data_IF_200425138234
#
_entry.id   IF_200425138234
#
_cell.length_a   1.000
_cell.length_b   1.000
_cell.length_c   1.000
_cell.angle_alpha   90.00
_cell.angle_beta   90.00
_cell.angle_gamma   90.00
#
_symmetry.space_group_name_H-M   'P 1'
#
loop_
_entity.id
_entity.type
_entity.pdbx_description
1 polymer ?
#
# COMPACT_ATOMS: atom_id res chain seq x y z
N UNK A 1 2.83 24.92 -15.99
CA UNK A 1 3.48 24.01 -16.84
C UNK A 1 4.20 23.18 -15.61
N UNK A 2 3.46 22.40 -14.54
CA UNK A 2 4.54 21.53 -13.71
C UNK A 2 6.02 20.91 -13.96
N UNK A 3 7.14 21.79 -13.67
CA UNK A 3 8.26 20.54 -13.85
C UNK A 3 7.56 19.36 -12.63
N UNK A 4 6.83 18.23 -13.39
CA UNK A 4 7.61 16.58 -12.31
C UNK A 4 9.00 16.96 -12.47
N UNK A 5 9.06 16.50 -10.93
CA UNK A 5 10.30 16.22 -10.29
C UNK A 5 10.84 14.88 -10.70
N UNK A 6 11.50 14.69 -11.52
CA UNK A 6 11.79 13.33 -12.54
C UNK A 6 12.85 12.53 -10.98
N UNK A 7 12.07 11.73 -10.44
CA UNK A 7 12.84 10.76 -9.40
C UNK A 7 13.81 9.83 -10.18
N UNK A 8 14.97 10.08 -10.09
CA UNK A 8 16.24 9.31 -10.53
C UNK A 8 15.53 7.88 -9.85
N UNK A 9 16.28 6.77 -10.57
CA UNK A 9 16.18 5.50 -9.52
C UNK A 9 17.48 5.49 -8.38
N UNK A 10 18.39 6.44 -8.24
CA UNK A 10 19.16 6.88 -7.23
C UNK A 10 18.55 7.33 -5.85
N UNK A 11 17.37 7.96 -5.85
CA UNK A 11 16.54 8.57 -5.35
C UNK A 11 16.69 8.22 -3.45
N UNK A 12 17.38 8.63 -2.59
CA UNK A 12 16.77 7.58 -1.39
C UNK A 12 16.38 8.05 -0.66
N UNK A 13 15.61 7.40 0.57
CA UNK A 13 15.24 7.80 1.61
C UNK A 13 15.77 7.13 2.83
N UNK A 14 15.65 7.97 4.11
CA UNK A 14 16.22 7.31 5.20
C UNK A 14 14.87 6.90 6.02
N UNK A 15 14.65 5.40 7.17
CA UNK A 15 14.08 5.64 8.32
C UNK A 15 15.01 4.78 9.00
N UNK A 16 14.80 5.27 10.14
CA UNK A 16 15.57 5.34 12.12
C UNK A 16 17.39 5.10 10.96
N UNK A 17 17.62 5.87 10.44
CA UNK A 17 18.89 5.70 10.16
C UNK A 17 18.98 4.25 9.02
N UNK A 18 18.10 3.78 8.24
CA UNK A 18 18.46 2.79 7.51
C UNK A 18 17.96 3.34 6.00
N UNK A 19 18.90 3.23 4.64
CA UNK A 19 18.39 4.36 3.53
C UNK A 19 17.40 2.85 2.83
N UNK A 20 16.41 3.48 1.92
CA UNK A 20 15.92 2.72 0.75
C UNK A 20 16.18 3.33 -0.32
N UNK A 21 16.55 3.05 -1.26
CA UNK A 21 16.16 3.49 -2.63
C UNK A 21 15.36 3.51 -2.94
N UNK A 22 15.01 4.56 -4.48
CA UNK A 22 13.45 4.35 -4.76
C UNK A 22 13.16 3.08 -5.77
N UNK A 23 14.26 2.64 -5.94
CA UNK A 23 14.64 1.16 -6.15
C UNK A 23 14.54 0.11 -5.76
N UNK A 24 14.73 0.13 -4.56
CA UNK A 24 14.09 -0.87 -3.69
C UNK A 24 12.88 -1.19 -3.50
N UNK A 25 12.16 0.31 -2.74
CA UNK A 25 10.44 0.35 -2.85
C UNK A 25 10.36 -0.25 -4.51
N UNK A 26 10.26 0.20 -5.44
CA UNK A 26 9.54 -0.30 -6.53
C UNK A 26 9.75 -2.32 -6.73
N UNK A 27 11.32 -2.42 -6.79
CA UNK A 27 11.44 -3.92 -6.79
C UNK A 27 10.47 -4.91 -5.57
N UNK A 28 10.25 -4.14 -4.32
CA UNK A 28 9.93 -5.03 -3.30
C UNK A 28 8.17 -4.83 -3.82
N UNK A 29 7.63 -3.31 -4.41
CA UNK A 29 6.21 -3.84 -4.76
C UNK A 29 5.85 -4.23 -6.33
N UNK A 30 6.62 -4.36 -7.22
CA UNK A 30 6.19 -5.41 -8.16
C UNK A 30 6.21 -6.35 -7.66
N UNK A 31 7.46 -7.22 -7.75
CA UNK A 31 7.52 -8.44 -6.80
C UNK A 31 6.10 -8.92 -6.31
N UNK A 32 5.79 -7.71 -5.10
CA UNK A 32 4.65 -8.05 -4.06
C UNK A 32 3.35 -8.19 -4.88
N UNK A 33 3.22 -7.16 -5.85
CA UNK A 33 2.35 -7.27 -6.36
C UNK A 33 1.61 -8.61 -7.85
N UNK A 34 2.53 -8.68 -8.15
CA UNK A 34 2.86 -9.89 -9.27
C UNK A 34 2.44 -11.61 -8.30
N UNK A 35 2.82 -11.00 -6.88
CA UNK A 35 2.52 -12.23 -6.36
C UNK A 35 0.64 -12.55 -5.68
N UNK A 36 0.24 -11.00 -5.03
CA UNK A 36 -1.28 -10.98 -5.39
C UNK A 36 -2.01 -11.17 -6.76
N UNK A 37 -1.67 -10.68 -7.51
CA UNK A 37 -2.56 -10.66 -8.79
C UNK A 37 -2.66 -12.51 -9.25
N UNK A 38 -1.56 -13.31 -8.51
CA UNK A 38 -1.63 -15.01 -8.94
C UNK A 38 -2.51 -15.95 -7.43
N UNK A 39 -2.38 -14.63 -6.73
CA UNK A 39 -2.55 -15.33 -5.07
C UNK A 39 -4.65 -15.47 -5.36
N UNK A 40 -4.85 -16.93 -5.32
CA UNK A 40 -6.10 -17.19 -4.98
C UNK A 40 -7.20 -16.31 -4.44
N UNK A 41 -6.65 -15.85 -3.20
CA UNK A 41 -7.38 -14.96 -2.34
C UNK A 41 -7.43 -13.48 -2.78
N UNK A 42 -6.11 -13.29 -2.71
CA UNK A 42 -6.09 -11.78 -2.36
C UNK A 42 -6.32 -11.03 -4.06
N UNK A 43 -6.18 -12.19 -5.15
CA UNK A 43 -6.51 -11.38 -6.25
C UNK A 43 -8.10 -11.19 -6.06
N UNK A 44 -9.18 -11.11 -4.95
CA UNK A 44 -10.14 -10.69 -5.25
C UNK A 44 -10.41 -9.46 -5.05
N UNK A 45 -10.04 -8.52 -3.68
CA UNK A 45 -10.08 -7.73 -4.03
C UNK A 45 -9.66 -6.38 -5.40
N UNK A 46 -8.60 -7.22 -6.23
CA UNK A 46 -7.85 -6.35 -7.03
C UNK A 46 -8.66 -7.04 -8.48
N UNK A 47 -9.50 -7.18 -8.41
CA UNK A 47 -10.08 -7.83 -9.89
C UNK A 47 -10.83 -6.47 -10.52
N UNK A 48 -10.29 -5.46 -10.34
CA UNK A 48 -10.66 -4.18 -10.93
C UNK A 48 -9.35 -3.73 -11.67
N UNK A 49 -8.27 -3.90 -10.91
CA UNK A 49 -7.20 -3.50 -11.42
C UNK A 49 -7.06 -4.18 -13.12
N UNK A 50 -7.00 -3.29 -13.69
CA UNK A 50 -6.78 -3.09 -15.75
C UNK A 50 -5.27 -3.42 -15.86
N UNK A 51 -5.05 -1.99 -15.16
CA UNK A 51 -3.36 -1.69 -15.72
C UNK A 51 -2.26 -1.85 -14.27
N UNK A 52 -1.79 -2.80 -14.47
CA UNK A 52 -0.95 -3.56 -13.17
C UNK A 52 0.20 -2.18 -13.08
N UNK A 53 1.45 -2.06 -14.59
CA UNK A 53 1.98 -1.21 -14.32
C UNK A 53 1.34 0.34 -13.51
N UNK A 54 0.47 0.87 -13.91
CA UNK A 54 0.52 1.96 -13.49
C UNK A 54 -0.48 1.95 -11.71
N UNK A 55 -0.87 0.47 -11.50
CA UNK A 55 -1.24 0.45 -10.40
C UNK A 55 -0.06 0.20 -9.09
N UNK A 56 1.10 -0.01 -9.69
CA UNK A 56 2.63 -0.52 -9.12
C UNK A 56 3.32 1.15 -9.13
N UNK A 57 3.40 1.93 -10.51
CA UNK A 57 3.42 3.03 -9.69
C UNK A 57 3.03 4.13 -9.13
N UNK A 58 1.31 3.95 -8.90
CA UNK A 58 1.19 4.14 -7.80
C UNK A 58 1.37 4.47 -6.63
N UNK A 59 1.63 2.70 -6.23
CA UNK A 59 1.63 1.89 -5.14
C UNK A 59 3.28 2.28 -4.61
N UNK A 60 4.16 2.37 -5.56
CA UNK A 60 5.83 2.70 -5.63
C UNK A 60 6.07 4.04 -4.98
N UNK A 61 5.24 4.85 -5.53
CA UNK A 61 4.78 6.58 -4.98
C UNK A 61 4.34 6.76 -3.82
N UNK A 62 3.07 5.82 -3.62
CA UNK A 62 2.74 5.67 -1.73
C UNK A 62 3.38 5.43 -0.80
N UNK A 63 3.93 4.14 -1.18
CA UNK A 63 5.47 3.89 -0.23
C UNK A 63 6.74 5.14 0.19
N UNK A 64 6.91 5.52 -1.42
CA UNK A 64 7.83 6.78 -1.67
C UNK A 64 7.59 7.94 -0.26
N UNK A 65 6.07 8.22 -0.76
CA UNK A 65 5.94 9.42 0.14
C UNK A 65 5.67 8.86 1.63
N UNK A 66 5.22 7.61 2.17
CA UNK A 66 5.19 7.26 3.38
C UNK A 66 6.87 7.09 4.46
N UNK A 67 7.36 6.82 3.28
CA UNK A 67 9.18 6.86 3.85
C UNK A 67 10.03 8.27 4.04
N UNK A 68 9.07 9.23 3.69
CA UNK A 68 9.05 10.87 4.16
C UNK A 68 10.40 11.04 2.46
N UNK A 69 9.83 10.79 1.26
CA UNK A 69 10.15 11.14 -0.23
C UNK A 69 9.19 12.21 -0.44
N UNK A 70 9.99 12.95 -1.22
CA UNK A 70 9.35 14.25 -1.43
C UNK A 70 8.36 13.58 -2.61
N UNK A 71 6.81 14.27 -2.56
CA UNK A 71 5.96 13.65 -4.12
C UNK A 71 6.43 13.90 -5.43
N UNK A 72 6.28 13.17 -6.16
CA UNK A 72 6.64 13.13 -7.64
C UNK A 72 5.16 12.44 -8.55
N UNK A 73 4.60 12.29 -8.15
CA UNK A 73 3.00 12.55 -8.80
C UNK A 73 1.70 13.00 -7.88
N UNK A 74 0.82 13.59 -8.89
CA UNK A 74 -0.20 14.20 -8.04
C UNK A 74 -1.26 13.13 -7.61
N UNK A 75 -1.58 12.76 -6.53
CA UNK A 75 -2.43 12.02 -6.05
C UNK A 75 -3.00 12.38 -4.98
N UNK A 76 -4.12 11.38 -4.74
CA UNK A 76 -5.20 12.21 -3.48
C UNK A 76 -5.26 10.41 -3.35
N UNK A 77 -4.82 10.22 -1.93
CA UNK A 77 -5.17 8.69 -1.63
C UNK A 77 -5.98 8.93 -0.87
N UNK A 78 -6.53 8.04 -1.01
CA UNK A 78 -8.42 7.92 0.15
C UNK A 78 -7.95 6.28 0.38
N UNK A 79 -7.52 5.66 1.13
CA UNK A 79 -7.04 4.50 1.20
C UNK A 79 -8.35 3.77 2.00
N UNK A 80 -8.93 4.25 2.78
CA UNK A 80 -9.61 3.79 3.93
C UNK A 80 -11.04 3.63 3.10
N UNK A 81 -11.71 4.39 2.24
CA UNK A 81 -12.65 4.11 1.76
C UNK A 81 -12.37 2.80 0.02
N UNK A 82 -11.22 2.93 -0.35
CA UNK A 82 -10.95 2.12 -1.15
C UNK A 82 -10.80 0.60 -0.99
N UNK A 83 -10.40 0.92 0.19
CA UNK A 83 -10.19 -0.69 0.90
C UNK A 83 -11.51 -1.60 1.86
N UNK A 84 -12.48 -0.43 2.25
CA UNK A 84 -13.77 -0.59 2.35
C UNK A 84 -14.69 -1.29 1.37
N UNK A 85 -15.02 -0.50 0.08
CA UNK A 85 -15.09 -0.86 -1.17
C UNK A 85 -14.77 -2.26 -1.71
N UNK A 86 -13.20 -2.44 -1.46
CA UNK A 86 -12.56 -4.00 -2.09
C UNK A 86 -12.69 -5.03 -0.80
N UNK A 87 -13.79 -4.86 -0.02
CA UNK A 87 -14.33 -6.35 0.71
C UNK A 87 -12.89 -6.31 1.83
N UNK A 88 -12.17 -5.32 2.33
CA UNK A 88 -11.29 -5.46 3.40
C UNK A 88 -11.86 -5.88 5.01
N UNK A 89 -11.10 -7.19 5.19
CA UNK A 89 -11.62 -7.77 6.71
C UNK A 89 -9.89 -8.31 7.10
N UNK A 90 -9.73 -8.58 8.62
CA UNK A 90 -9.12 -8.96 9.16
C UNK A 90 -8.22 -10.10 8.58
N UNK A 91 -9.11 -11.34 7.78
CA UNK A 91 -8.61 -12.44 7.22
C UNK A 91 -7.75 -11.62 5.58
N UNK A 92 -8.22 -11.07 4.83
CA UNK A 92 -7.21 -10.28 3.50
C UNK A 92 -6.01 -9.80 4.33
N UNK A 93 -6.45 -9.12 5.64
CA UNK A 93 -5.53 -8.29 6.26
C UNK A 93 -3.81 -9.35 6.43
N UNK A 94 -4.29 -10.14 7.31
CA UNK A 94 -3.56 -11.51 7.80
C UNK A 94 -2.78 -11.79 6.64
N UNK A 95 -3.65 -12.19 5.56
CA UNK A 95 -3.17 -13.04 4.12
C UNK A 95 -2.15 -11.68 3.48
N UNK A 96 -2.58 -11.04 3.46
CA UNK A 96 -1.84 -9.49 2.61
C UNK A 96 -0.38 -9.32 3.26
N UNK A 97 -0.57 -9.93 5.08
CA UNK A 97 0.90 -9.22 5.77
C UNK A 97 1.70 -10.54 5.39
N UNK A 98 1.30 -11.72 5.63
CA UNK A 98 2.03 -12.56 5.51
C UNK A 98 3.03 -13.01 3.76
N UNK A 99 2.36 -12.64 2.95
CA UNK A 99 2.68 -12.38 1.74
C UNK A 99 3.35 -11.29 1.38
N UNK A 100 3.38 -10.33 2.20
CA UNK A 100 4.29 -9.34 1.95
C UNK A 100 5.18 -9.25 2.69
N UNK A 101 5.75 -10.04 4.09
CA UNK A 101 6.93 -9.74 4.54
C UNK A 101 7.96 -11.12 4.00
N UNK A 102 7.15 -11.85 3.30
CA UNK A 102 7.95 -12.79 2.33
C UNK A 102 8.59 -12.07 1.43
N UNK A 103 8.18 -11.62 0.57
CA UNK A 103 8.50 -10.70 -0.28
C UNK A 103 9.91 -9.53 0.57
N UNK A 104 9.30 -8.95 1.20
CA UNK A 104 10.48 -8.21 1.96
C UNK A 104 11.57 -8.87 2.33
N UNK A 105 11.29 -10.33 2.90
CA UNK A 105 12.46 -10.74 3.22
C UNK A 105 13.38 -11.42 1.99
N UNK A 106 12.75 -11.67 0.88
CA UNK A 106 13.57 -11.85 0.02
C UNK A 106 14.11 -11.01 -1.00
N UNK A 107 14.03 -9.35 -0.94
CA UNK A 107 14.30 -8.41 -1.29
C UNK A 107 14.85 -7.37 -0.99
N UNK A 108 15.09 -7.98 0.39
CA UNK A 108 16.00 -6.66 1.05
C UNK A 108 16.65 -7.02 2.35
N UNK A 109 17.44 -6.31 3.08
CA UNK A 109 18.17 -6.79 3.73
C UNK A 109 17.54 -6.48 5.00
N UNK A 110 17.89 -7.53 5.89
CA UNK A 110 17.23 -7.62 7.47
C UNK A 110 16.54 -6.68 7.79
N UNK A 111 17.55 -5.57 8.34
CA UNK A 111 17.15 -4.49 8.69
C UNK A 111 16.43 -3.44 7.90
N UNK A 112 15.97 -3.70 6.63
CA UNK A 112 15.41 -2.98 6.13
C UNK A 112 13.96 -3.85 6.38
N UNK A 113 14.19 -4.90 6.02
CA UNK A 113 13.08 -5.74 6.03
C UNK A 113 11.94 -5.57 7.22
N UNK A 114 12.56 -5.60 8.26
CA UNK A 114 12.28 -5.53 9.68
C UNK A 114 11.20 -4.15 9.80
N UNK A 115 12.19 -3.04 9.52
CA UNK A 115 11.37 -2.04 9.58
C UNK A 115 9.87 -1.59 8.57
N UNK A 116 10.07 -2.21 7.81
CA UNK A 116 8.69 -2.21 6.49
C UNK A 116 8.03 -2.90 7.15
N UNK A 117 8.25 -4.36 7.70
CA UNK A 117 6.86 -4.81 8.43
C UNK A 117 6.43 -4.06 9.54
N UNK A 118 7.24 -3.48 10.41
CA UNK A 118 6.75 -2.74 11.57
C UNK A 118 5.68 -1.78 10.74
N UNK A 119 6.03 -1.08 9.61
CA UNK A 119 5.41 0.12 9.24
C UNK A 119 3.89 -0.42 8.51
N UNK A 120 4.05 -1.81 8.08
CA UNK A 120 2.85 -1.70 7.04
C UNK A 120 1.80 -3.07 8.29
N UNK A 121 2.32 -3.35 9.64
CA UNK A 121 1.40 -4.05 10.51
C UNK A 121 0.94 -2.86 11.33
N UNK A 122 1.08 -1.61 11.53
CA UNK A 122 1.06 -0.29 11.97
C UNK A 122 0.07 0.38 11.12
N UNK A 123 0.14 0.41 9.91
CA UNK A 123 -0.43 0.63 9.01
C UNK A 123 -1.95 -0.32 8.73
N UNK A 124 -1.92 -1.82 8.91
CA UNK A 124 -3.10 -2.34 9.08
C UNK A 124 -3.67 -2.41 9.97
N UNK A 125 -3.66 -2.19 11.28
CA UNK A 125 -4.04 -1.97 12.13
C UNK A 125 -5.02 -0.21 12.52
N UNK A 126 -4.64 0.31 12.00
CA UNK A 126 -4.87 1.62 11.75
C UNK A 126 -5.92 1.70 10.51
N UNK A 127 -5.60 1.10 9.63
CA UNK A 127 -6.59 0.47 8.61
C UNK A 127 -7.90 -0.37 9.07
N UNK A 128 -7.92 -1.02 9.67
CA UNK A 128 -8.91 -1.91 10.01
C UNK A 128 -9.68 -0.98 11.24
N UNK A 129 -9.10 -0.47 11.89
CA UNK A 129 -10.18 0.80 12.73
C UNK A 129 -10.52 1.45 12.06
N UNK A 130 -9.76 2.07 11.46
CA UNK A 130 -10.78 3.38 10.30
C UNK A 130 -11.90 2.88 9.08
N UNK A 131 -11.59 1.88 9.12
CA UNK A 131 -12.50 0.38 8.42
C UNK A 131 -13.89 0.58 9.15
N UNK A 132 -13.66 0.04 10.16
CA UNK A 132 -14.62 -0.07 11.09
C UNK A 132 -15.59 1.03 11.33
N UNK A 133 -15.23 2.31 11.63
CA UNK A 133 -15.41 3.62 11.98
C UNK A 133 -16.63 4.27 10.38
N UNK A 134 -15.33 3.86 9.43
CA UNK A 134 -16.21 4.31 8.43
C UNK A 134 -17.66 3.20 7.76
N UNK A 135 -17.41 1.88 8.17
CA UNK A 135 -18.67 0.94 7.72
C UNK A 135 -20.18 1.88 8.86
N UNK A 136 -19.88 2.32 10.53
CA UNK A 136 -20.43 2.47 11.01
C UNK A 136 -21.01 4.07 10.36
N UNK A 137 -20.47 4.42 9.97
CA UNK A 137 -20.68 6.28 9.44
C UNK A 137 -21.39 6.16 8.07
N UNK A 138 -21.19 5.08 6.91
CA UNK A 138 -21.78 4.48 5.70
C UNK A 138 -22.85 4.24 5.89
N UNK A 139 -22.96 2.90 7.08
CA UNK A 139 -24.49 2.36 7.28
C UNK A 139 -25.33 3.72 8.17
N UNK A 140 -25.34 4.34 8.86
CA UNK A 140 -26.34 5.24 9.68
C UNK A 140 -26.38 6.21 8.42
N UNK A 141 -25.54 6.93 7.48
CA UNK A 141 -26.04 8.01 6.69
C UNK A 141 -27.40 7.18 5.37
N UNK A 142 -26.61 6.03 4.87
CA UNK A 142 -27.71 5.16 4.22
C UNK A 142 -28.75 4.80 4.61
N UNK A 143 -29.15 4.44 5.56
CA UNK A 143 -30.22 4.55 6.59
C UNK A 143 -30.73 5.52 7.02
N UNK A 144 -30.28 6.63 7.68
CA UNK A 144 -30.91 8.13 7.07
C UNK A 144 -31.56 8.66 5.87
N UNK A 145 -30.90 7.84 4.43
CA UNK A 145 -31.29 8.83 2.76
C UNK A 145 -32.47 7.81 3.33
N UNK A 146 -32.95 6.90 3.23
CA UNK A 146 -33.91 6.14 3.10
C UNK A 146 -34.97 6.04 3.57
N UNK A 147 -35.15 7.27 4.56
CA UNK A 147 -36.26 7.86 5.32
C UNK A 147 -36.94 8.62 4.55
#
# INVERSE_FOLDING_TARGET
MSKDQEINETSAVQVNGIVFSHKDISKVVDAFYRKVEHDPILKVPFRSVHDWPEHIKRLTHFWWIRFGGKPYMFSHYNPVTKHYFAGFNQEFLSHWLNLFHQTLNEKLSPQQAMIWKTISEQMGQGLSIRNEHFKKEYENKRFKSNR
#
